data_IF_657087761049
#
_entry.id   IF_657087761049
#
_cell.length_a   1.000
_cell.length_b   1.000
_cell.length_c   1.000
_cell.angle_alpha   90.00
_cell.angle_beta   90.00
_cell.angle_gamma   90.00
#
_symmetry.space_group_name_H-M   'P 1'
#
loop_
_entity.id
_entity.type
_entity.pdbx_description
1 polymer ?
#
# COMPACT_ATOMS: atom_id res chain seq x y z
N UNK A 1 -21.29 -13.34 -4.10
CA UNK A 1 -20.58 -11.98 -3.97
C UNK A 1 -20.53 -11.40 -5.23
N UNK A 2 -21.68 -10.93 -6.43
CA UNK A 2 -21.93 -10.57 -7.37
C UNK A 2 -21.79 -9.19 -7.74
N UNK A 3 -21.45 -7.90 -7.09
CA UNK A 3 -21.59 -6.19 -7.08
C UNK A 3 -20.03 -6.45 -7.87
N UNK A 4 -18.90 -6.58 -7.21
CA UNK A 4 -18.14 -6.10 -7.42
C UNK A 4 -17.45 -6.72 -8.97
N UNK A 5 -17.33 -8.29 -9.50
CA UNK A 5 -17.43 -7.82 -10.70
C UNK A 5 -18.64 -7.00 -11.39
N UNK A 6 -19.78 -7.27 -11.52
CA UNK A 6 -21.00 -6.64 -12.02
C UNK A 6 -20.48 -4.81 -12.56
N UNK A 7 -20.00 -4.47 -11.31
CA UNK A 7 -19.69 -3.08 -11.55
C UNK A 7 -18.92 -3.08 -12.45
N UNK A 8 -17.46 -3.86 -12.62
CA UNK A 8 -16.59 -3.91 -13.57
C UNK A 8 -17.04 -4.10 -14.99
N UNK A 9 -17.87 -4.96 -14.78
CA UNK A 9 -18.60 -5.15 -16.32
C UNK A 9 -19.16 -4.27 -16.99
N UNK A 10 -20.08 -3.68 -15.93
CA UNK A 10 -20.62 -2.65 -16.30
C UNK A 10 -20.07 -0.87 -16.81
N UNK A 11 -18.35 -1.10 -16.78
CA UNK A 11 -17.61 -0.03 -16.49
C UNK A 11 -18.03 1.20 -15.43
N UNK A 12 -18.34 0.79 -14.42
CA UNK A 12 -18.90 2.08 -13.09
C UNK A 12 -17.86 2.28 -12.49
N UNK A 13 -16.40 1.53 -12.67
CA UNK A 13 -15.22 1.78 -11.87
C UNK A 13 -14.12 3.02 -13.00
N UNK A 14 -14.59 2.94 -14.34
CA UNK A 14 -13.79 3.81 -15.23
C UNK A 14 -13.31 4.98 -14.67
N UNK A 15 -13.79 5.52 -13.88
CA UNK A 15 -14.07 7.38 -12.90
C UNK A 15 -12.82 6.95 -11.42
N UNK A 16 -12.88 5.82 -11.39
CA UNK A 16 -12.55 5.38 -10.00
C UNK A 16 -11.24 5.98 -9.65
N UNK A 17 -10.98 6.67 -8.74
CA UNK A 17 -9.60 7.33 -8.51
C UNK A 17 -8.92 7.53 -7.35
N UNK A 18 -10.10 6.61 -6.19
CA UNK A 18 -9.62 5.99 -4.54
C UNK A 18 -10.33 4.69 -4.11
N UNK A 19 -9.60 4.08 -3.93
CA UNK A 19 -10.50 2.91 -3.66
C UNK A 19 -10.16 2.30 -2.01
N UNK A 20 -11.25 2.43 -1.14
CA UNK A 20 -10.92 1.92 0.64
C UNK A 20 -12.11 0.56 0.23
N UNK A 21 -11.01 -0.47 0.76
CA UNK A 21 -11.70 -1.62 0.99
C UNK A 21 -11.10 -2.20 2.64
N UNK A 22 -10.39 -0.74 3.51
CA UNK A 22 -10.19 -1.45 4.77
C UNK A 22 -11.06 -2.51 5.14
N UNK A 23 -11.00 -3.00 6.36
CA UNK A 23 -11.56 -4.07 7.18
C UNK A 23 -12.91 -4.81 6.62
N UNK A 24 -12.58 -4.99 5.16
CA UNK A 24 -13.33 -5.72 4.18
C UNK A 24 -13.58 -7.05 4.22
N UNK A 25 -13.35 -7.61 5.49
CA UNK A 25 -12.94 -9.53 6.02
C UNK A 25 -14.39 -10.34 4.86
N UNK A 26 -14.70 -10.08 4.85
CA UNK A 26 -16.10 -10.80 3.76
C UNK A 26 -15.80 -10.57 2.70
N UNK A 27 -14.76 -10.00 2.38
CA UNK A 27 -14.45 -10.22 0.33
C UNK A 27 -13.61 -10.91 0.10
N UNK A 28 -13.79 -11.71 -1.10
CA UNK A 28 -13.22 -12.80 -1.73
C UNK A 28 -11.91 -12.36 -1.90
N UNK A 29 -11.14 -12.51 -1.58
CA UNK A 29 -9.60 -12.29 -2.14
C UNK A 29 -9.29 -12.46 -3.23
N UNK A 30 -9.97 -13.40 -4.37
CA UNK A 30 -9.53 -13.44 -5.67
C UNK A 30 -10.61 -12.34 -6.35
N UNK A 31 -11.68 -12.19 -5.90
CA UNK A 31 -12.30 -11.31 -6.50
C UNK A 31 -11.87 -10.01 -6.69
N UNK A 32 -11.26 -9.73 -5.18
CA UNK A 32 -10.04 -8.23 -4.95
C UNK A 32 -8.95 -8.46 -6.36
N UNK A 33 -8.27 -9.80 -6.06
CA UNK A 33 -6.80 -9.48 -7.31
C UNK A 33 -7.45 -9.25 -8.89
N UNK A 34 -8.79 -9.96 -9.21
CA UNK A 34 -9.45 -9.58 -10.37
C UNK A 34 -9.86 -8.02 -10.66
N UNK A 35 -10.28 -7.30 -9.49
CA UNK A 35 -10.57 -5.98 -9.56
C UNK A 35 -8.87 -5.05 -9.86
N UNK A 36 -8.15 -5.50 -9.03
CA UNK A 36 -6.78 -4.56 -8.90
C UNK A 36 -6.37 -5.17 -10.50
N UNK A 37 -6.03 -6.47 -10.99
CA UNK A 37 -5.76 -6.51 -12.04
C UNK A 37 -6.57 -5.88 -13.42
N UNK A 38 -7.40 -5.58 -13.18
CA UNK A 38 -8.30 -4.72 -14.60
C UNK A 38 -7.71 -3.35 -14.43
N UNK A 39 -7.39 -2.13 -13.00
CA UNK A 39 -6.94 -1.16 -13.04
C UNK A 39 -5.76 -1.19 -14.34
N UNK A 40 -5.18 -1.60 -15.11
CA UNK A 40 -3.99 -1.74 -15.84
C UNK A 40 -4.42 -0.76 -16.63
N UNK A 41 -6.07 -0.87 -17.42
CA UNK A 41 -6.61 -0.52 -18.41
C UNK A 41 -6.80 0.42 -18.49
N UNK A 42 -6.40 1.94 -19.48
CA UNK A 42 -6.31 2.68 -19.68
C UNK A 42 -7.52 3.88 -19.34
N UNK A 43 -8.51 3.18 -19.16
CA UNK A 43 -10.15 3.68 -19.09
C UNK A 43 -9.83 3.55 -17.43
N UNK A 44 -9.60 2.94 -16.44
CA UNK A 44 -9.23 2.93 -15.25
C UNK A 44 -8.28 3.90 -14.53
N UNK A 45 -8.29 4.46 -13.76
CA UNK A 45 -7.20 5.95 -13.20
C UNK A 45 -7.15 5.68 -11.76
N UNK A 46 -7.18 4.24 -11.21
CA UNK A 46 -6.37 4.27 -9.69
C UNK A 46 -5.67 4.46 -9.39
N UNK A 47 -5.55 5.65 -8.47
CA UNK A 47 -4.41 6.64 -7.85
C UNK A 47 -4.32 5.97 -6.57
N UNK A 48 -4.95 5.91 -5.55
CA UNK A 48 -4.91 5.88 -3.94
C UNK A 48 -5.72 4.25 -3.58
N UNK A 49 -5.34 3.81 -3.28
CA UNK A 49 -5.53 2.29 -2.65
C UNK A 49 -5.61 1.97 -0.74
N UNK A 50 -6.62 1.67 -0.33
CA UNK A 50 -6.39 1.17 0.84
C UNK A 50 -7.57 -0.11 1.02
N UNK A 51 -6.11 -1.00 1.73
CA UNK A 51 -6.75 -2.12 1.74
C UNK A 51 -6.24 -2.96 2.64
N UNK A 52 -6.47 -3.02 4.14
CA UNK A 52 -5.74 -3.33 5.21
C UNK A 52 -7.35 -4.30 6.18
N UNK A 53 -6.67 -4.40 7.11
CA UNK A 53 -7.41 -5.88 8.29
C UNK A 53 -7.89 -6.63 7.50
N UNK A 54 -7.68 -7.43 6.41
CA UNK A 54 -8.16 -8.69 5.96
C UNK A 54 -7.00 -9.54 6.38
N UNK A 55 -7.03 -10.76 7.06
CA UNK A 55 -5.83 -11.94 7.79
C UNK A 55 -5.79 -12.25 6.54
N UNK A 56 -6.61 -12.93 5.62
CA UNK A 56 -6.21 -13.97 4.75
C UNK A 56 -5.37 -13.41 3.37
N UNK A 57 -4.94 -11.80 3.33
CA UNK A 57 -3.98 -11.62 2.22
C UNK A 57 -2.65 -11.73 2.84
N UNK A 58 -1.77 -12.43 1.49
CA UNK A 58 -0.88 -12.70 1.84
C UNK A 58 0.46 -11.70 1.20
N UNK A 59 1.53 -12.00 1.45
CA UNK A 59 2.77 -11.49 0.78
C UNK A 59 2.73 -11.58 -1.40
N UNK A 60 2.70 -12.86 -1.65
CA UNK A 60 2.17 -13.23 -2.85
C UNK A 60 1.04 -12.50 -3.45
N UNK A 61 -0.23 -12.33 -2.71
CA UNK A 61 -1.45 -11.26 -3.37
C UNK A 61 -0.82 -10.61 -3.35
N UNK A 62 0.01 -9.69 -2.49
CA UNK A 62 0.24 -7.88 -3.09
C UNK A 62 1.71 -7.69 -4.47
N UNK A 63 2.64 -8.96 -4.31
CA UNK A 63 3.29 -9.08 -5.21
C UNK A 63 2.68 -9.06 -6.63
N UNK A 64 1.78 -9.93 -6.67
CA UNK A 64 0.74 -10.11 -7.91
C UNK A 64 -0.24 -8.75 -8.00
N UNK A 65 -0.30 -8.11 -7.07
CA UNK A 65 -1.42 -7.26 -7.61
C UNK A 65 -0.99 -5.91 -8.08
N UNK A 66 0.07 -5.51 -7.28
CA UNK A 66 0.72 -4.39 -7.51
C UNK A 66 1.51 -3.70 -8.56
N UNK A 67 1.90 -5.26 -9.44
CA UNK A 67 2.26 -4.95 -10.64
C UNK A 67 1.05 -4.46 -11.61
N UNK A 68 0.21 -4.05 -11.33
CA UNK A 68 -1.17 -3.91 -12.04
C UNK A 68 -1.55 -2.02 -11.60
N UNK A 69 -0.58 -1.53 -10.40
CA UNK A 69 -0.93 -0.68 -10.04
C UNK A 69 0.12 0.88 -10.53
N UNK A 70 0.41 0.98 -11.67
CA UNK A 70 1.35 1.90 -12.47
C UNK A 70 0.98 2.62 -12.26
N UNK A 71 -0.22 3.57 -12.18
CA UNK A 71 -0.70 5.28 -11.50
C UNK A 71 -0.60 5.60 -10.07
N UNK A 72 -0.34 4.42 -9.22
CA UNK A 72 -0.86 4.55 -7.44
C UNK A 72 0.04 5.54 -7.09
N UNK A 73 -0.33 6.64 -5.82
CA UNK A 73 0.21 7.58 -5.70
C UNK A 73 0.12 7.46 -4.23
N UNK A 74 -0.86 6.32 -3.79
CA UNK A 74 -1.28 6.28 -1.97
C UNK A 74 -1.18 4.99 -2.12
N UNK A 75 -0.74 3.86 -1.24
CA UNK A 75 -0.78 2.59 -0.97
C UNK A 75 -0.94 2.59 0.40
N UNK A 76 -1.96 1.88 0.85
CA UNK A 76 -1.79 1.49 2.08
C UNK A 76 -2.57 0.15 2.36
N UNK A 77 -1.95 -1.21 3.05
CA UNK A 77 -1.92 -2.37 3.09
C UNK A 77 -1.24 -2.85 4.20
N UNK A 78 -1.69 -3.97 4.63
CA UNK A 78 -1.64 -4.83 5.54
C UNK A 78 -2.47 -4.94 6.85
N UNK A 79 -2.22 -5.41 7.79
CA UNK A 79 -2.83 -5.48 8.59
C UNK A 79 -2.28 -5.69 10.05
N UNK A 80 -3.16 -4.83 11.41
CA UNK A 80 -2.32 -4.42 12.14
C UNK A 80 -2.85 -5.45 13.43
N UNK A 81 -1.76 -5.75 14.71
CA UNK A 81 -2.04 -6.04 15.44
C UNK A 81 -3.25 -5.74 16.43
N UNK A 82 -4.46 -5.82 16.34
CA UNK A 82 -5.67 -5.67 17.14
C UNK A 82 -6.82 -6.35 16.78
N UNK A 83 -6.97 -6.54 15.80
CA UNK A 83 -8.49 -7.24 14.71
C UNK A 83 -8.49 -8.73 15.29
N UNK A 84 -7.46 -9.81 15.14
CA UNK A 84 -7.56 -10.94 15.50
C UNK A 84 -5.70 -11.28 15.50
N UNK A 85 -5.60 -12.67 16.56
CA UNK A 85 -4.48 -12.78 17.20
C UNK A 85 -3.61 -14.13 16.48
N UNK A 86 -3.74 -14.34 15.16
CA UNK A 86 -3.10 -15.17 14.32
C UNK A 86 -2.75 -14.83 12.96
N UNK A 87 -1.66 -14.12 12.65
CA UNK A 87 -1.20 -14.13 11.12
C UNK A 87 -0.11 -15.48 11.44
N UNK A 88 -0.44 -16.39 10.70
CA UNK A 88 -0.03 -17.66 11.25
C UNK A 88 1.71 -17.90 10.13
N UNK A 89 1.20 -16.51 9.28
CA UNK A 89 2.52 -16.16 7.82
C UNK A 89 2.97 -15.09 7.92
N UNK A 90 4.48 -14.92 8.67
CA UNK A 90 5.68 -14.15 8.57
C UNK A 90 5.01 -13.29 6.90
N UNK A 91 5.50 -11.62 6.62
CA UNK A 91 5.16 -11.18 5.44
C UNK A 91 6.84 -10.66 5.25
N UNK A 92 7.28 -10.96 4.26
CA UNK A 92 8.22 -10.68 3.39
C UNK A 92 8.27 -9.02 2.69
N UNK A 93 8.61 -8.61 3.76
CA UNK A 93 8.49 -6.55 3.49
C UNK A 93 9.50 -6.12 2.44
N UNK A 94 10.47 -6.91 1.67
CA UNK A 94 11.39 -6.30 1.07
C UNK A 94 11.25 -6.71 -0.62
N UNK A 95 10.35 -7.87 -0.48
CA UNK A 95 9.48 -8.20 -1.82
C UNK A 95 8.44 -7.28 -2.45
N UNK A 96 7.75 -6.50 -1.01
CA UNK A 96 6.38 -5.88 -1.74
C UNK A 96 7.35 -4.70 -1.98
N UNK A 97 8.33 -4.04 -1.50
CA UNK A 97 8.99 -2.86 -1.51
C UNK A 97 9.55 -3.01 -3.01
N UNK A 98 10.35 -3.98 -2.89
CA UNK A 98 10.75 -4.53 -4.91
C UNK A 98 9.58 -3.95 -5.31
N UNK A 99 8.07 -5.19 -5.77
CA UNK A 99 7.39 -4.68 -6.39
C UNK A 99 6.77 -3.57 -6.81
N UNK A 100 6.64 -2.32 -5.30
CA UNK A 100 6.95 -0.88 -5.19
C UNK A 100 7.32 -0.60 -6.09
N UNK A 101 8.81 -0.32 -5.92
CA UNK A 101 10.19 0.00 -6.45
C UNK A 101 9.94 0.28 -7.81
N UNK A 102 9.54 -1.51 -8.51
CA UNK A 102 9.95 -1.91 -10.07
C UNK A 102 8.61 -1.04 -10.80
N UNK A 103 7.08 -1.40 -9.73
CA UNK A 103 5.89 -1.39 -10.45
C UNK A 103 5.28 0.07 -10.21
N UNK A 104 5.27 0.97 -9.23
CA UNK A 104 4.61 2.06 -8.82
C UNK A 104 5.69 3.44 -9.07
N UNK A 105 5.87 3.82 -9.95
CA UNK A 105 6.77 4.85 -9.58
C UNK A 105 6.06 6.31 -9.22
N UNK A 106 5.16 6.47 -9.37
CA UNK A 106 4.09 7.45 -8.75
C UNK A 106 3.95 7.70 -7.54
N UNK A 107 4.23 6.36 -6.30
CA UNK A 107 3.88 6.23 -5.36
C UNK A 107 4.55 7.36 -4.63
N UNK A 108 3.71 8.21 -4.22
CA UNK A 108 3.68 9.31 -2.93
C UNK A 108 4.10 9.28 -1.21
N UNK A 109 2.76 7.94 -1.18
CA UNK A 109 2.42 7.55 0.21
C UNK A 109 2.20 6.44 0.40
N UNK A 110 3.50 5.33 1.24
CA UNK A 110 3.39 3.97 1.49
C UNK A 110 3.21 3.91 2.78
N UNK A 111 2.08 2.75 3.35
CA UNK A 111 1.71 2.79 4.58
C UNK A 111 1.49 1.37 4.32
N UNK A 112 2.40 0.60 5.20
CA UNK A 112 2.39 -0.72 5.72
C UNK A 112 2.42 -0.99 7.05
N UNK A 113 1.27 -1.82 7.26
CA UNK A 113 0.34 -2.27 9.16
C UNK A 113 0.82 -2.87 9.49
N UNK A 114 1.43 -3.93 8.82
CA UNK A 114 2.02 -5.05 9.67
C UNK A 114 2.72 -4.77 11.15
N UNK A 115 2.59 -5.54 11.96
CA UNK A 115 3.35 -5.18 12.97
C UNK A 115 4.81 -5.61 12.80
N UNK A 116 5.98 -5.22 13.65
CA UNK A 116 6.58 -6.38 13.66
C UNK A 116 6.99 -7.60 13.81
N UNK A 117 6.96 -8.07 15.08
CA UNK A 117 6.49 -9.85 14.58
C UNK A 117 5.67 -10.85 13.05
N UNK A 118 5.20 -9.59 12.81
CA UNK A 118 4.62 -10.37 11.52
C UNK A 118 5.08 -10.13 10.18
N UNK A 119 6.27 -9.25 10.26
CA UNK A 119 7.63 -8.82 9.07
C UNK A 119 8.64 -10.02 9.54
N UNK A 120 9.49 -10.32 7.76
CA UNK A 120 10.30 -11.12 8.00
C UNK A 120 10.83 -10.33 7.01
N UNK A 121 12.51 -9.98 7.00
CA UNK A 121 13.07 -9.09 6.32
C UNK A 121 14.73 -9.83 6.07
N UNK A 122 15.59 -9.80 5.61
CA UNK A 122 16.80 -10.14 5.47
C UNK A 122 18.07 -8.71 5.70
N UNK A 123 19.33 -9.01 5.90
CA UNK A 123 20.53 -8.53 6.00
C UNK A 123 20.43 -6.85 5.25
N UNK A 124 20.12 -7.93 3.98
CA UNK A 124 19.96 -6.58 3.13
C UNK A 124 18.87 -5.70 2.89
N UNK A 125 18.19 -5.88 3.62
CA UNK A 125 17.44 -4.78 3.46
C UNK A 125 17.56 -3.32 2.73
N UNK A 126 18.43 -3.17 3.45
CA UNK A 126 18.84 -1.86 2.96
C UNK A 126 19.00 -1.20 1.38
N UNK A 127 19.05 -2.14 0.46
CA UNK A 127 19.40 -2.31 -1.21
C UNK A 127 17.84 -2.20 -1.67
N UNK A 128 16.77 -2.95 -1.09
CA UNK A 128 15.46 -2.91 -1.31
C UNK A 128 14.45 -1.34 -0.72
N UNK A 129 15.20 -0.59 0.11
CA UNK A 129 14.95 0.15 1.15
C UNK A 129 15.37 1.24 0.03
N UNK A 130 16.72 1.69 -0.40
CA UNK A 130 17.27 2.32 -1.43
C UNK A 130 17.09 2.63 -2.89
N UNK A 131 16.28 1.26 -3.11
CA UNK A 131 15.40 0.76 -4.52
C UNK A 131 14.82 1.85 -4.60
N UNK A 132 13.38 1.42 -3.24
CA UNK A 132 12.11 1.98 -3.02
C UNK A 132 12.16 3.47 -3.13
N UNK A 133 13.69 4.03 -2.71
CA UNK A 133 13.66 5.33 -2.55
C UNK A 133 14.14 6.16 -3.63
N UNK A 134 14.89 5.19 -4.69
CA UNK A 134 15.34 5.87 -5.97
C UNK A 134 14.49 5.75 -6.96
N UNK A 135 13.76 5.30 -7.08
CA UNK A 135 12.48 4.32 -8.23
C UNK A 135 11.38 5.53 -7.96
N UNK A 136 10.63 5.56 -6.19
CA UNK A 136 9.91 6.49 -6.10
C UNK A 136 10.23 7.91 -5.53
N UNK A 137 10.99 8.57 -6.85
CA UNK A 137 11.26 9.55 -6.36
C UNK A 137 10.05 10.95 -5.50
N UNK A 138 9.32 10.69 -5.91
CA UNK A 138 8.05 11.48 -5.39
C UNK A 138 7.36 10.49 -4.19
N UNK A 139 8.35 10.10 -3.60
CA UNK A 139 7.81 9.36 -2.46
C UNK A 139 8.00 10.26 -0.69
N UNK A 140 6.82 10.72 -0.38
CA UNK A 140 6.66 11.77 0.37
C UNK A 140 6.49 11.22 2.29
N UNK A 141 5.81 9.92 2.04
CA UNK A 141 5.32 9.11 3.40
C UNK A 141 6.05 8.27 3.17
N UNK A 142 6.70 7.28 4.08
CA UNK A 142 6.86 5.79 4.32
C UNK A 142 6.40 5.12 5.89
N UNK A 143 4.92 5.05 6.13
CA UNK A 143 4.77 4.81 7.25
C UNK A 143 4.69 3.06 7.50
N UNK A 144 5.62 2.66 8.38
CA UNK A 144 5.43 1.29 8.92
C UNK A 144 4.97 1.30 10.52
N UNK A 145 5.28 0.26 11.07
CA UNK A 145 5.07 -0.30 12.60
C UNK A 145 6.35 0.04 13.45
N UNK A 146 6.46 0.62 14.74
CA UNK A 146 7.71 1.02 15.44
C UNK A 146 8.54 -0.42 15.53
N UNK A 147 9.74 -0.70 15.01
CA UNK A 147 10.28 -1.95 15.47
C UNK A 147 11.45 -1.87 14.36
N UNK A 148 12.36 -2.89 14.07
CA UNK A 148 13.63 -3.31 13.97
C UNK A 148 13.52 -2.67 12.09
N UNK A 149 12.58 -2.82 11.51
CA UNK A 149 12.52 -2.85 10.21
C UNK A 149 12.55 -0.97 10.47
N UNK A 150 11.78 -0.42 11.01
CA UNK A 150 11.64 0.94 10.55
C UNK A 150 12.76 2.10 10.76
N UNK A 151 12.95 1.31 11.92
CA UNK A 151 14.33 2.20 12.08
C UNK A 151 15.64 1.62 10.97
N UNK A 152 15.57 0.51 10.27
CA UNK A 152 16.84 0.44 9.59
C UNK A 152 16.18 1.20 8.12
N UNK A 153 15.14 1.36 8.14
CA UNK A 153 14.50 2.03 6.80
C UNK A 153 14.71 3.70 7.31
N UNK A 154 14.41 4.09 8.22
CA UNK A 154 14.42 5.77 8.87
C UNK A 154 16.33 5.93 8.80
N UNK A 155 17.21 5.31 9.35
CA UNK A 155 18.69 5.12 9.38
C UNK A 155 19.03 5.36 7.49
N UNK A 156 18.11 4.17 6.80
CA UNK A 156 18.63 4.91 5.63
C UNK A 156 18.25 5.80 4.69
N UNK A 157 17.01 5.99 5.10
CA UNK A 157 16.91 7.40 4.36
C UNK A 157 17.38 9.14 4.93
N UNK A 158 17.63 8.53 6.25
CA UNK A 158 18.23 9.83 6.69
C UNK A 158 20.04 9.73 6.44
N UNK A 159 20.61 8.66 6.10
CA UNK A 159 21.79 8.37 5.04
C UNK A 159 21.59 9.57 3.86
N UNK A 160 20.47 9.30 3.10
CA UNK A 160 20.55 9.68 1.73
C UNK A 160 19.67 11.42 1.94
N UNK A 161 20.05 11.87 3.11
CA UNK A 161 19.35 13.49 3.32
C UNK A 161 17.98 13.61 3.20
N UNK A 162 17.01 12.60 3.68
CA UNK A 162 15.87 12.61 2.97
C UNK A 162 15.00 12.60 4.20
N UNK A 163 14.93 13.27 5.00
CA UNK A 163 14.95 13.65 6.74
C UNK A 163 12.79 13.40 6.40
N UNK A 164 12.36 12.92 7.86
CA UNK A 164 10.80 13.12 8.06
C UNK A 164 10.19 12.32 7.16
N UNK A 165 10.45 11.53 6.09
CA UNK A 165 9.91 10.43 4.93
C UNK A 165 9.43 9.70 5.26
N UNK A 166 10.34 8.68 6.36
CA UNK A 166 10.03 7.47 7.16
C UNK A 166 9.13 7.45 8.33
N UNK A 167 8.15 7.02 8.70
CA UNK A 167 7.41 7.77 9.87
C UNK A 167 6.19 6.27 10.61
N UNK A 168 6.54 6.16 11.86
CA UNK A 168 5.15 5.65 12.77
C UNK A 168 4.35 5.42 12.53
N UNK A 169 3.32 3.99 12.52
CA UNK A 169 1.67 4.16 12.78
C UNK A 169 0.91 4.64 13.92
N UNK A 170 1.94 4.90 14.90
CA UNK A 170 1.40 5.50 15.85
C UNK A 170 1.36 7.06 15.85
N UNK A 171 2.31 7.54 15.69
CA UNK A 171 2.34 8.82 14.99
C UNK A 171 1.37 9.84 13.47
N UNK A 172 1.38 8.33 12.95
CA UNK A 172 0.87 9.15 11.81
C UNK A 172 0.01 8.19 11.19
N UNK A 173 -1.24 8.48 10.25
CA UNK A 173 -1.75 7.48 9.39
C UNK A 173 -1.98 8.00 8.29
N UNK A 174 -1.54 7.46 7.16
CA UNK A 174 -2.34 7.96 5.66
C UNK A 174 -3.44 7.23 5.09
N UNK A 175 -3.74 8.81 4.76
CA UNK A 175 -5.41 8.97 4.31
C UNK A 175 -5.13 8.76 2.63
N UNK A 176 -6.53 8.15 1.87
CA UNK A 176 -6.97 8.78 0.73
C UNK A 176 -7.34 9.76 0.53
N UNK A 177 -8.04 10.44 1.12
CA UNK A 177 -9.06 11.59 1.22
C UNK A 177 -8.75 12.44 0.33
N UNK A 178 -7.21 12.72 0.29
CA UNK A 178 -6.54 13.16 -1.02
C UNK A 178 -6.82 13.18 -2.27
N UNK A 179 -7.70 11.98 -2.80
CA UNK A 179 -7.91 11.94 -4.15
C UNK A 179 -9.13 11.99 -4.23
N UNK A 180 -10.13 12.45 -3.38
CA UNK A 180 -11.94 12.87 -3.54
C UNK A 180 -11.95 13.92 -4.67
N UNK A 181 -12.64 13.75 -5.11
CA UNK A 181 -13.12 15.30 -6.21
C UNK A 181 -13.24 17.02 -6.03
N UNK A 182 -13.74 16.61 -4.56
CA UNK A 182 -14.01 18.09 -3.58
C UNK A 182 -12.29 18.31 -2.26
N UNK A 183 -11.50 17.48 -2.51
CA UNK A 183 -11.06 17.74 -1.51
C UNK A 183 -10.41 18.86 -1.15
N UNK A 184 -9.50 19.67 -1.99
CA UNK A 184 -9.44 21.11 -1.93
C UNK A 184 -10.23 22.32 -1.45
N UNK A 185 -12.08 21.47 -1.90
CA UNK A 185 -12.36 22.58 -1.29
C UNK A 185 -12.81 22.59 -0.12
N UNK A 186 -12.29 21.58 0.89
CA UNK A 186 -12.31 20.80 2.05
C UNK A 186 -11.04 21.71 3.07
N UNK A 187 -10.27 21.84 2.07
CA UNK A 187 -9.05 22.52 2.91
C UNK A 187 -8.76 23.51 3.48
N UNK A 188 -10.30 24.38 3.74
CA UNK A 188 -10.30 25.42 4.02
C UNK A 188 -11.94 25.53 4.39
N UNK A 189 -12.34 25.34 5.87
CA UNK A 189 -13.47 26.19 6.65
C UNK A 189 -12.39 26.12 8.00
#
# INVERSE_FOLDING_TARGET
MRVLNLLLDRGKLNGCRALDLSNTVNLNVEAVHRLLTSFTNISYRLEALSYTGHVAITEQFWINAIRYLHRIKILIIGTAHSWFKQATRRIHIDQILEACAVHCPRLNRLEIQWDPETLRFGENSSKFIDHLRIRCTNLLSFVLSDGPYYEGAKANFERAERHGIVRTTTMYQTSIVSNLSFYNELKFN
#
